data_IF_717768542081
#
_entry.id   IF_717768542081
#
_cell.length_a   1.000
_cell.length_b   1.000
_cell.length_c   1.000
_cell.angle_alpha   90.00
_cell.angle_beta   90.00
_cell.angle_gamma   90.00
#
_symmetry.space_group_name_H-M   'P 1'
#
loop_
_entity.id
_entity.type
_entity.pdbx_description
1 polymer ?
#
# COMPACT_ATOMS: atom_id res chain seq x y z
N UNK A 1 -8.94 -25.38 15.54
CA UNK A 1 -9.53 -25.24 14.71
C UNK A 1 -10.33 -23.76 15.10
N UNK A 2 -10.04 -22.56 14.36
CA UNK A 2 -10.72 -22.75 12.64
C UNK A 2 -9.78 -21.77 11.99
N UNK A 3 -8.90 -22.60 11.17
CA UNK A 3 -8.36 -22.03 9.95
C UNK A 3 -8.61 -22.32 8.70
N UNK A 4 -9.96 -22.50 8.48
CA UNK A 4 -11.11 -23.02 7.82
C UNK A 4 -11.76 -21.53 7.04
N UNK A 5 -11.39 -20.26 6.94
CA UNK A 5 -12.32 -19.52 6.25
C UNK A 5 -10.64 -18.63 5.31
N UNK A 6 -9.88 -19.24 4.71
CA UNK A 6 -9.26 -18.42 3.47
C UNK A 6 -9.51 -19.36 2.24
N UNK A 7 -10.95 -19.29 1.62
CA UNK A 7 -11.32 -20.02 0.59
C UNK A 7 -13.01 -19.27 0.21
N UNK A 8 -12.26 -17.95 0.46
CA UNK A 8 -13.79 -17.19 -0.04
C UNK A 8 -13.49 -16.77 -1.53
N UNK A 9 -13.74 -17.81 -2.14
CA UNK A 9 -14.36 -17.37 -3.51
C UNK A 9 -13.61 -16.61 -4.14
N UNK A 10 -12.61 -17.29 -5.44
CA UNK A 10 -11.64 -17.02 -6.13
C UNK A 10 -12.41 -15.59 -6.80
N UNK A 11 -12.60 -14.85 -7.27
CA UNK A 11 -13.23 -13.24 -7.10
C UNK A 11 -12.20 -13.37 -8.77
N UNK A 12 -10.92 -13.67 -8.86
CA UNK A 12 -10.23 -13.50 -10.02
C UNK A 12 -9.56 -15.07 -10.59
N UNK A 13 -10.77 -14.75 -11.55
CA UNK A 13 -10.52 -15.86 -13.22
C UNK A 13 -9.03 -15.49 -13.80
N UNK A 14 -7.95 -16.17 -13.03
CA UNK A 14 -6.47 -16.55 -13.58
C UNK A 14 -6.15 -15.04 -13.74
N UNK A 15 -4.86 -14.80 -14.32
CA UNK A 15 -4.62 -13.56 -15.49
C UNK A 15 -4.86 -13.82 -16.82
N UNK A 16 -5.97 -14.34 -17.24
CA UNK A 16 -6.60 -14.37 -18.52
C UNK A 16 -8.10 -13.16 -18.46
N UNK A 17 -8.34 -12.45 -18.17
CA UNK A 17 -9.13 -11.65 -18.18
C UNK A 17 -9.01 -10.39 -18.40
N UNK A 18 -9.48 -9.27 -18.79
CA UNK A 18 -9.22 -7.76 -19.32
C UNK A 18 -9.67 -7.21 -18.07
N UNK A 19 -8.67 -6.01 -17.94
CA UNK A 19 -8.38 -4.97 -17.21
C UNK A 19 -10.45 -4.38 -17.22
N UNK A 20 -10.82 -4.31 -17.90
CA UNK A 20 -12.83 -3.57 -17.77
C UNK A 20 -13.44 -4.89 -16.65
N UNK A 21 -13.39 -6.43 -17.32
CA UNK A 21 -13.94 -7.32 -16.61
C UNK A 21 -13.75 -7.30 -15.23
N UNK A 22 -12.16 -7.47 -14.62
CA UNK A 22 -11.70 -7.32 -13.72
C UNK A 22 -12.38 -6.73 -12.71
N UNK A 23 -12.34 -5.01 -13.16
CA UNK A 23 -13.13 -4.05 -12.31
C UNK A 23 -14.51 -4.28 -12.14
N UNK A 24 -15.29 -4.57 -13.29
CA UNK A 24 -16.76 -4.91 -13.48
C UNK A 24 -17.15 -5.71 -12.28
N UNK A 25 -16.56 -7.00 -12.05
CA UNK A 25 -16.67 -7.92 -10.93
C UNK A 25 -15.99 -7.26 -9.26
N UNK A 26 -14.99 -6.43 -9.39
CA UNK A 26 -14.60 -5.93 -7.97
C UNK A 26 -16.00 -4.96 -8.05
N UNK A 27 -16.14 -4.18 -8.69
CA UNK A 27 -17.49 -3.52 -8.59
C UNK A 27 -18.65 -3.96 -8.33
N UNK A 28 -18.98 -5.07 -8.44
CA UNK A 28 -20.54 -5.67 -8.40
C UNK A 28 -19.98 -5.91 -6.87
N UNK A 29 -19.09 -6.63 -6.70
CA UNK A 29 -18.52 -7.67 -4.92
C UNK A 29 -18.78 -6.37 -3.94
N UNK A 30 -18.13 -5.03 -4.75
CA UNK A 30 -17.98 -4.16 -3.58
C UNK A 30 -19.34 -3.35 -3.22
N UNK A 31 -20.22 -3.57 -4.29
CA UNK A 31 -21.82 -3.22 -4.44
C UNK A 31 -22.68 -4.15 -3.10
N UNK A 32 -22.32 -5.75 -3.22
CA UNK A 32 -23.39 -6.58 -2.54
C UNK A 32 -22.82 -6.48 -1.47
N UNK A 33 -21.27 -6.11 -0.75
CA UNK A 33 -20.96 -5.91 0.59
C UNK A 33 -21.41 -4.38 1.15
N UNK A 34 -21.58 -3.02 0.30
CA UNK A 34 -22.58 -1.71 0.83
C UNK A 34 -23.80 -2.75 0.99
N UNK A 35 -24.39 -2.76 -0.04
CA UNK A 35 -25.44 -3.12 0.16
C UNK A 35 -25.91 -4.31 1.35
N UNK A 36 -25.09 -5.33 1.54
CA UNK A 36 -25.44 -6.49 2.84
C UNK A 36 -24.83 -5.36 4.45
N UNK A 37 -24.37 -4.21 4.17
CA UNK A 37 -24.18 -3.82 5.42
C UNK A 37 -24.97 -1.95 5.46
N UNK A 38 -25.66 -1.95 4.84
CA UNK A 38 -26.53 -0.83 4.69
C UNK A 38 -27.31 -0.97 6.08
N UNK A 39 -27.60 0.42 6.53
CA UNK A 39 -28.83 0.47 7.54
C UNK A 39 -30.43 0.60 6.98
N UNK A 40 -31.03 0.01 7.58
CA UNK A 40 -32.56 0.44 7.07
C UNK A 40 -32.21 1.79 6.93
N UNK A 41 -33.31 1.93 5.66
CA UNK A 41 -33.47 3.74 5.16
C UNK A 41 -32.18 3.87 4.86
N UNK A 42 -31.27 3.46 5.03
CA UNK A 42 -29.79 4.52 4.46
C UNK A 42 -29.59 4.06 3.33
N UNK A 43 -28.99 5.16 2.03
CA UNK A 43 -28.45 4.99 0.48
C UNK A 43 -27.68 4.49 0.73
N UNK A 44 -27.39 3.25 -0.60
CA UNK A 44 -26.37 2.61 -0.76
C UNK A 44 -25.92 3.50 -2.00
N UNK A 45 -24.46 4.16 -1.60
CA UNK A 45 -23.65 4.63 -2.71
C UNK A 45 -23.28 3.35 -3.61
N UNK A 46 -22.94 3.23 -4.94
CA UNK A 46 -22.60 2.47 -5.92
C UNK A 46 -21.60 3.73 -6.78
N UNK A 47 -20.30 3.39 -6.87
CA UNK A 47 -19.35 3.20 -7.52
C UNK A 47 -18.37 2.43 -8.89
N UNK A 48 -18.52 3.24 -9.48
CA UNK A 48 -18.13 3.12 -11.12
C UNK A 48 -16.87 2.43 -11.06
N UNK A 49 -16.60 1.58 -12.18
CA UNK A 49 -15.08 0.95 -12.43
C UNK A 49 -13.66 1.86 -12.20
N UNK A 50 -13.82 2.82 -12.75
CA UNK A 50 -12.74 4.11 -13.11
C UNK A 50 -12.59 4.48 -11.62
N UNK A 51 -13.47 4.39 -10.72
CA UNK A 51 -12.93 5.48 -9.35
C UNK A 51 -12.60 4.28 -8.35
N UNK A 52 -13.32 3.04 -8.59
CA UNK A 52 -12.52 2.24 -7.31
C UNK A 52 -11.03 1.74 -7.66
N UNK A 53 -10.87 1.99 -9.41
CA UNK A 53 -9.53 1.62 -10.18
C UNK A 53 -8.68 2.78 -8.96
N UNK A 54 -9.26 3.95 -9.22
CA UNK A 54 -8.91 5.28 -8.95
C UNK A 54 -8.33 5.38 -7.42
N UNK A 55 -9.11 4.82 -6.61
CA UNK A 55 -9.15 5.06 -5.43
C UNK A 55 -7.77 3.89 -4.91
N UNK A 56 -7.97 2.37 -5.08
CA UNK A 56 -7.17 1.07 -5.06
C UNK A 56 -5.53 1.78 -5.62
N UNK A 57 -5.95 2.76 -6.43
CA UNK A 57 -4.21 3.70 -7.15
C UNK A 57 -3.77 4.32 -5.98
N UNK A 58 -4.82 4.83 -5.60
CA UNK A 58 -4.18 6.28 -4.83
C UNK A 58 -3.70 5.55 -3.47
N UNK A 59 -4.50 4.42 -2.73
CA UNK A 59 -4.39 3.67 -1.37
C UNK A 59 -2.80 3.22 -1.73
N UNK A 60 -2.39 2.34 -2.87
CA UNK A 60 -1.33 1.50 -3.21
C UNK A 60 -0.06 2.63 -2.88
N UNK A 61 -0.50 3.90 -3.49
CA UNK A 61 0.53 4.99 -3.78
C UNK A 61 0.62 5.38 -2.26
N UNK A 62 -0.24 6.14 -1.51
CA UNK A 62 0.39 6.24 -0.19
C UNK A 62 0.86 5.37 0.61
N UNK A 63 0.09 4.32 0.91
CA UNK A 63 1.04 3.06 1.19
C UNK A 63 2.35 3.03 1.46
N UNK A 64 2.15 2.64 0.43
CA UNK A 64 4.01 2.91 -0.63
C UNK A 64 4.92 3.80 0.00
N UNK A 65 4.74 4.83 -0.38
CA UNK A 65 5.16 6.45 0.57
C UNK A 65 5.52 6.00 2.18
N UNK A 66 4.63 5.72 2.53
CA UNK A 66 4.38 5.31 4.10
C UNK A 66 5.49 4.23 4.25
N UNK A 67 5.45 3.01 3.77
CA UNK A 67 5.98 2.03 4.13
C UNK A 67 7.48 2.66 3.86
N UNK A 68 8.05 2.94 2.53
CA UNK A 68 9.51 3.88 2.51
C UNK A 68 9.81 4.59 3.45
N UNK A 69 8.80 5.67 3.88
CA UNK A 69 9.06 5.84 5.43
C UNK A 69 10.07 5.29 6.55
N UNK A 70 8.83 4.71 6.71
CA UNK A 70 8.74 3.10 7.90
C UNK A 70 10.31 2.64 7.42
N UNK A 71 10.57 2.03 6.41
CA UNK A 71 11.66 1.53 6.38
C UNK A 71 12.83 2.20 6.85
N UNK A 72 13.04 3.44 6.32
CA UNK A 72 13.93 4.32 6.38
C UNK A 72 14.16 4.71 8.07
N UNK A 73 13.27 4.64 8.90
CA UNK A 73 13.24 4.69 10.52
C UNK A 73 13.34 3.58 10.65
N UNK A 74 13.10 2.10 10.58
CA UNK A 74 13.19 1.09 10.95
C UNK A 74 15.09 0.70 10.96
N UNK A 75 15.51 1.10 9.42
CA UNK A 75 17.13 1.05 9.01
C UNK A 75 17.61 2.46 10.09
N UNK A 76 17.39 3.22 10.38
CA UNK A 76 17.47 4.20 11.57
C UNK A 76 17.50 3.79 13.01
N UNK A 77 17.18 2.61 13.15
CA UNK A 77 16.54 2.14 14.70
C UNK A 77 17.01 2.97 15.47
N UNK A 78 16.08 3.97 16.51
CA UNK A 78 17.25 4.40 17.76
C UNK A 78 17.45 2.99 18.72
N UNK A 79 18.23 3.19 19.46
CA UNK A 79 18.50 2.41 20.42
C UNK A 79 17.52 1.93 21.31
N UNK A 80 17.25 1.44 21.64
CA UNK A 80 16.23 0.95 22.73
C UNK A 80 14.29 0.95 22.21
N UNK A 81 14.63 1.46 21.24
CA UNK A 81 13.07 2.33 20.65
C UNK A 81 12.52 0.98 20.68
N UNK A 82 10.70 0.81 20.69
CA UNK A 82 10.17 -0.08 20.23
C UNK A 82 9.50 -0.33 18.88
N UNK A 83 9.08 -1.12 18.58
CA UNK A 83 7.80 -1.31 16.93
C UNK A 83 6.92 0.27 17.06
N UNK A 84 6.06 0.56 17.74
CA UNK A 84 5.30 1.00 18.47
C UNK A 84 6.25 2.93 18.34
N UNK A 85 7.09 3.10 18.35
CA UNK A 85 7.57 3.78 18.65
C UNK A 85 8.37 4.35 17.14
N UNK A 86 8.55 3.52 16.35
CA UNK A 86 9.11 3.76 14.78
C UNK A 86 7.73 3.59 14.07
N UNK A 87 6.92 3.11 14.38
CA UNK A 87 5.44 3.51 13.77
C UNK A 87 4.85 5.28 14.14
N UNK A 88 5.24 5.37 15.78
CA UNK A 88 4.88 7.01 15.46
C UNK A 88 6.19 8.01 15.00
N UNK A 89 7.00 7.72 14.83
CA UNK A 89 8.36 8.40 14.16
C UNK A 89 7.95 8.55 12.85
N UNK A 90 7.24 7.29 12.06
CA UNK A 90 7.01 7.59 10.52
C UNK A 90 6.08 8.27 10.31
N UNK A 91 5.04 8.22 11.17
CA UNK A 91 3.60 9.00 11.21
C UNK A 91 3.98 9.91 11.35
N UNK A 92 5.37 11.33 12.35
CA UNK A 92 5.09 12.26 11.72
C UNK A 92 6.30 12.40 10.97
N UNK A 93 6.91 11.84 10.42
CA UNK A 93 8.10 12.41 9.32
C UNK A 93 7.43 12.51 8.08
N UNK A 94 6.27 11.52 8.05
CA UNK A 94 5.31 11.04 7.04
C UNK A 94 4.66 12.71 6.85
N UNK A 95 3.82 12.68 8.02
CA UNK A 95 2.78 14.19 8.09
C UNK A 95 4.03 15.59 7.43
N UNK A 96 4.96 15.41 8.20
CA UNK A 96 5.85 16.39 7.51
C UNK A 96 6.53 16.60 6.10
N UNK A 97 6.84 15.51 5.64
CA UNK A 97 7.27 15.32 4.40
C UNK A 97 5.84 15.96 3.61
N UNK A 98 4.67 15.32 3.55
CA UNK A 98 3.71 14.65 2.86
C UNK A 98 2.35 15.35 2.79
N UNK A 99 2.67 16.61 4.01
CA UNK A 99 0.98 17.48 4.73
C UNK A 99 0.00 17.02 4.97
N UNK A 100 -0.24 15.96 5.21
CA UNK A 100 -1.21 14.66 4.97
C UNK A 100 -1.12 13.55 6.02
N UNK A 101 -1.96 12.73 6.73
CA UNK A 101 -1.40 11.90 7.28
C UNK A 101 -1.64 10.54 6.70
N UNK A 102 -0.72 9.46 6.83
CA UNK A 102 -0.55 8.48 6.12
C UNK A 102 -1.63 7.50 6.32
N UNK A 103 -2.15 6.73 5.45
CA UNK A 103 -3.01 5.55 5.25
C UNK A 103 -2.65 4.56 6.81
N UNK A 104 -2.36 4.51 7.83
CA UNK A 104 -1.84 3.29 8.65
C UNK A 104 -2.68 2.20 8.34
N UNK A 105 -3.69 2.05 8.81
CA UNK A 105 -4.45 0.69 8.60
C UNK A 105 -4.30 0.45 7.59
N UNK A 106 -4.48 0.70 6.52
CA UNK A 106 -4.16 -0.30 4.93
C UNK A 106 -2.86 -0.32 4.76
N UNK A 107 -2.18 0.01 5.27
CA UNK A 107 -0.51 -0.68 5.42
C UNK A 107 -0.24 -1.52 6.20
N UNK A 108 -1.11 -1.46 7.89
CA UNK A 108 -1.22 -2.88 8.17
C UNK A 108 -1.74 -3.95 7.92
N UNK A 109 -2.89 -3.89 7.06
CA UNK A 109 -3.24 -4.77 6.03
C UNK A 109 -2.48 -5.62 5.12
N UNK A 110 -1.85 -4.30 4.15
CA UNK A 110 -0.94 -4.53 3.02
C UNK A 110 0.28 -4.67 3.49
N UNK A 111 0.73 -4.50 4.40
CA UNK A 111 2.31 -5.18 4.76
C UNK A 111 2.28 -6.61 5.01
N UNK A 112 0.95 -7.26 5.33
CA UNK A 112 0.92 -8.74 5.36
C UNK A 112 1.14 -9.59 4.33
N UNK A 113 0.38 -9.00 3.10
CA UNK A 113 0.63 -9.74 2.12
C UNK A 113 1.61 -9.94 1.25
N UNK A 114 2.09 -11.17 0.80
CA UNK A 114 3.84 -11.35 0.53
C UNK A 114 4.01 -10.75 -1.06
N UNK A 115 3.04 -10.33 -1.87
CA UNK A 115 2.93 -9.82 -3.35
C UNK A 115 3.20 -8.60 -2.85
N UNK A 116 2.75 -7.93 -2.00
CA UNK A 116 3.00 -6.04 -1.51
C UNK A 116 4.11 -6.15 -1.27
N UNK A 117 5.05 -6.67 -0.34
CA UNK A 117 6.41 -6.96 0.17
C UNK A 117 7.57 -7.22 -1.10
N UNK A 118 7.08 -8.08 -2.44
CA UNK A 118 7.86 -8.42 -3.22
C UNK A 118 7.77 -7.35 -4.42
N UNK A 119 6.58 -6.67 -4.41
CA UNK A 119 6.41 -4.96 -5.00
C UNK A 119 7.29 -4.00 -4.11
N UNK A 120 7.13 -3.84 -3.05
CA UNK A 120 7.92 -2.49 -2.30
C UNK A 120 9.21 -2.94 -2.75
N UNK A 121 9.89 -4.78 -2.69
CA UNK A 121 11.41 -4.83 -2.35
C UNK A 121 11.95 -4.09 -3.15
N UNK A 122 11.23 -4.86 -4.54
CA UNK A 122 11.56 -4.53 -5.69
C UNK A 122 11.86 -2.85 -6.16
N UNK A 123 11.01 -2.38 -5.90
CA UNK A 123 11.63 -0.44 -6.08
C UNK A 123 12.15 0.25 -5.08
N UNK A 124 12.78 -0.82 -4.64
CA UNK A 124 13.79 -0.39 -3.29
C UNK A 124 15.27 -0.52 -3.91
N UNK A 125 15.71 -1.34 -5.06
CA UNK A 125 16.99 -1.80 -5.39
C UNK A 125 17.18 -1.28 -6.59
N UNK A 126 15.99 -0.41 -7.28
CA UNK A 126 16.49 0.45 -8.55
C UNK A 126 17.27 1.81 -7.98
N UNK A 127 17.71 2.12 -7.16
CA UNK A 127 18.26 3.16 -6.66
C UNK A 127 19.47 3.74 -7.14
N UNK A 128 20.09 3.87 -8.07
CA UNK A 128 20.78 5.00 -8.63
C UNK A 128 22.64 4.73 -8.00
N UNK A 129 22.69 4.26 -9.21
CA UNK A 129 24.84 4.40 -9.83
C UNK A 129 24.85 5.55 -9.09
N UNK A 130 25.65 6.05 -8.01
CA UNK A 130 26.05 7.04 -7.72
C UNK A 130 27.39 7.16 -8.78
N UNK A 131 27.68 7.65 -9.72
CA UNK A 131 28.91 8.21 -10.42
C UNK A 131 29.45 8.96 -9.46
N UNK A 132 30.81 8.07 -9.15
CA UNK A 132 31.86 8.92 -8.20
C UNK A 132 32.41 9.69 -9.38
N UNK A 133 32.36 10.99 -9.27
CA UNK A 133 33.42 11.99 -9.79
C UNK A 133 34.46 11.80 -8.95
N UNK A 134 35.32 11.34 -10.01
CA UNK A 134 36.70 11.20 -9.54
C UNK A 134 37.43 12.61 -9.25
N UNK A 135 37.63 12.88 -8.42
CA UNK A 135 38.75 14.09 -8.25
C UNK A 135 39.70 14.44 -8.90
N UNK A 136 40.17 15.08 -10.11
CA UNK A 136 41.41 14.72 -10.50
C UNK A 136 42.21 15.83 -9.51
N UNK A 137 43.61 15.27 -8.75
CA UNK A 137 44.43 16.21 -7.96
C UNK A 137 45.10 16.64 -9.52
N UNK A 138 45.59 17.95 -9.43
CA UNK A 138 46.69 18.32 -10.18
C UNK A 138 47.73 18.54 -9.86
N UNK A 139 48.83 17.44 -9.92
CA UNK A 139 49.90 17.47 -10.40
C UNK A 139 50.90 17.71 -11.12
N UNK A 140 51.42 19.12 -10.91
CA UNK A 140 52.21 19.81 -11.70
C UNK A 140 52.64 21.38 -10.78
#
# INVERSE_FOLDING_TARGET
MEYANYQRATLYVGNNQTKGTFWTRVSEKFHEIKKKKAKPGHDVFFRKNDKLSGKRFHIKRNVGKFHGVYREVERNRPSGARDVDLLNIAITRYRDDHNSAPLVEHYNILKKSPKFNEIMESTSTSGKKRSSTYMDSPMG
#
